data_IF_408940840491
#
_entry.id   IF_408940840491
#
_cell.length_a   1.000
_cell.length_b   1.000
_cell.length_c   1.000
_cell.angle_alpha   90.00
_cell.angle_beta   90.00
_cell.angle_gamma   90.00
#
_symmetry.space_group_name_H-M   'P 1'
#
loop_
_entity.id
_entity.type
_entity.pdbx_description
1 polymer ?
#
# COMPACT_ATOMS: atom_id res chain seq x y z
N UNK A 1 -1.10 2.39 29.83
CA UNK A 1 -0.96 2.49 28.61
C UNK A 1 0.10 1.85 27.82
N UNK A 2 -0.08 0.61 26.85
CA UNK A 2 0.73 0.49 25.99
C UNK A 2 1.24 1.94 24.84
N UNK A 3 2.33 2.22 24.93
CA UNK A 3 2.81 3.14 24.13
C UNK A 3 1.89 2.62 22.90
N UNK A 4 1.06 3.74 22.25
CA UNK A 4 0.41 2.94 20.68
C UNK A 4 1.80 3.40 19.74
N UNK A 5 2.18 2.31 19.22
CA UNK A 5 3.03 2.56 18.21
C UNK A 5 2.32 3.24 16.72
N UNK A 6 2.98 4.32 16.62
CA UNK A 6 2.68 5.47 15.88
C UNK A 6 2.81 5.24 14.38
N UNK A 7 2.63 4.11 13.83
CA UNK A 7 2.94 3.06 13.00
C UNK A 7 2.25 4.84 11.55
N UNK A 8 1.24 4.50 12.12
CA UNK A 8 0.23 5.67 11.15
C UNK A 8 0.69 7.02 10.30
N UNK A 9 1.70 7.38 11.62
CA UNK A 9 2.53 8.56 11.59
C UNK A 9 3.58 8.28 10.13
N UNK A 10 4.03 7.05 10.39
CA UNK A 10 5.23 6.81 9.16
C UNK A 10 4.61 6.12 7.31
N UNK A 11 3.14 5.36 7.91
CA UNK A 11 2.86 4.86 7.00
C UNK A 11 0.92 4.84 7.33
N UNK A 12 0.61 6.02 6.80
CA UNK A 12 -0.96 6.19 6.96
C UNK A 12 -1.31 5.19 5.94
N UNK A 13 -3.00 4.88 6.13
CA UNK A 13 -3.40 4.44 4.90
C UNK A 13 -3.33 4.84 3.88
N UNK A 14 -2.46 4.23 2.76
CA UNK A 14 -2.55 4.96 1.50
C UNK A 14 -3.57 4.33 0.74
N UNK A 15 -4.33 4.79 0.05
CA UNK A 15 -4.60 4.08 -1.66
C UNK A 15 -3.67 4.08 -2.81
N UNK A 16 -3.73 2.63 -3.39
CA UNK A 16 -3.11 2.17 -4.70
C UNK A 16 -4.29 2.17 -5.29
N UNK A 17 -4.15 2.85 -6.45
CA UNK A 17 -4.76 2.69 -7.66
C UNK A 17 -4.12 1.62 -9.00
N UNK A 18 -4.45 0.74 -9.36
CA UNK A 18 -3.99 -0.56 -10.27
C UNK A 18 -4.82 -0.39 -11.49
N UNK A 19 -4.20 -0.10 -12.70
CA UNK A 19 -5.02 -0.16 -13.92
C UNK A 19 -4.46 -1.49 -14.45
N UNK A 20 -5.58 -2.55 -15.06
CA UNK A 20 -4.59 -3.46 -15.90
C UNK A 20 -6.10 -3.92 -16.72
N UNK A 21 -5.53 -4.48 -18.27
CA UNK A 21 -5.98 -4.71 -19.35
C UNK A 21 -6.70 -6.16 -19.07
N UNK A 22 -7.46 -6.68 -19.99
CA UNK A 22 -7.10 -8.36 -19.96
C UNK A 22 -6.65 -9.01 -20.43
N UNK A 23 -5.04 -8.25 -21.10
CA UNK A 23 -4.01 -9.18 -20.85
C UNK A 23 -2.88 -8.95 -19.98
N UNK A 24 -3.44 -8.62 -18.98
CA UNK A 24 -2.79 -8.27 -17.55
C UNK A 24 -1.63 -7.48 -17.49
N UNK A 25 -1.72 -6.57 -18.64
CA UNK A 25 -0.83 -5.77 -18.69
C UNK A 25 -1.18 -4.19 -17.61
N UNK A 26 -0.64 -3.98 -17.17
CA UNK A 26 -0.33 -2.41 -16.23
C UNK A 26 -0.73 -1.30 -17.15
N UNK A 27 -1.46 -0.49 -16.80
CA UNK A 27 -2.16 0.67 -17.67
C UNK A 27 -1.88 2.06 -17.12
N UNK A 28 -1.94 3.33 -17.59
CA UNK A 28 -2.20 4.52 -16.96
C UNK A 28 -2.92 4.92 -17.82
N UNK A 29 -4.65 5.12 -17.76
CA UNK A 29 -5.55 5.68 -18.49
C UNK A 29 -5.59 7.11 -17.93
N UNK A 30 -5.92 7.92 -18.95
CA UNK A 30 -6.76 9.38 -18.25
C UNK A 30 -8.19 9.11 -18.32
N UNK A 31 -8.72 8.90 -17.21
CA UNK A 31 -10.04 8.31 -17.24
C UNK A 31 -10.89 10.40 -17.08
N UNK A 32 -11.12 11.22 -17.71
CA UNK A 32 -11.98 12.43 -17.46
C UNK A 32 -13.50 12.27 -17.72
N UNK A 33 -13.96 11.18 -18.63
CA UNK A 33 -15.29 10.68 -18.33
C UNK A 33 -16.18 9.62 -18.82
N UNK A 34 -16.17 8.74 -17.58
CA UNK A 34 -17.24 7.32 -17.90
C UNK A 34 -18.38 7.45 -17.80
N UNK A 35 -19.31 7.20 -18.70
CA UNK A 35 -20.55 6.69 -18.01
C UNK A 35 -20.92 5.31 -17.32
N UNK A 36 -21.50 5.49 -16.78
CA UNK A 36 -21.76 4.49 -15.97
C UNK A 36 -22.83 3.22 -16.85
N UNK A 37 -22.34 2.35 -17.15
CA UNK A 37 -22.75 1.23 -17.73
C UNK A 37 -23.84 0.03 -16.58
N UNK A 38 -24.22 -0.49 -17.09
CA UNK A 38 -24.65 -1.64 -16.05
C UNK A 38 -23.88 -2.60 -15.91
N UNK A 39 -23.27 -2.66 -14.58
CA UNK A 39 -22.11 -3.72 -14.54
C UNK A 39 -22.55 -5.19 -14.47
N UNK A 40 -23.74 -5.62 -14.70
CA UNK A 40 -24.50 -6.90 -14.75
C UNK A 40 -23.73 -7.88 -15.84
N UNK A 41 -24.33 -6.72 -17.05
CA UNK A 41 -23.98 -7.24 -18.71
C UNK A 41 -22.57 -7.73 -18.54
N UNK A 42 -21.61 -6.85 -17.97
CA UNK A 42 -20.39 -7.53 -18.24
C UNK A 42 -19.96 -9.03 -17.39
N UNK A 43 -20.87 -8.73 -15.79
CA UNK A 43 -20.74 -10.29 -14.62
C UNK A 43 -21.79 -11.33 -15.61
N UNK A 44 -21.92 -10.93 -16.11
CA UNK A 44 -23.21 -12.21 -16.74
C UNK A 44 -22.68 -12.74 -17.69
N UNK A 45 -21.22 -12.58 -18.22
CA UNK A 45 -20.62 -13.03 -19.43
C UNK A 45 -19.65 -14.22 -18.83
N UNK A 46 -19.81 -15.72 -18.63
CA UNK A 46 -19.08 -16.77 -18.02
C UNK A 46 -17.87 -16.33 -18.68
N UNK A 47 -17.34 -16.01 -19.53
CA UNK A 47 -16.01 -15.78 -20.26
C UNK A 47 -15.19 -14.30 -19.12
N UNK A 48 -15.91 -13.35 -19.31
CA UNK A 48 -15.70 -12.16 -18.45
C UNK A 48 -15.10 -12.61 -16.61
N UNK A 49 -16.67 -13.03 -16.31
CA UNK A 49 -16.52 -13.44 -15.01
C UNK A 49 -15.51 -14.82 -14.18
N UNK A 50 -15.38 -15.70 -15.20
CA UNK A 50 -14.55 -17.27 -14.72
C UNK A 50 -13.34 -16.93 -15.18
N UNK A 51 -12.69 -16.42 -16.19
CA UNK A 51 -11.68 -16.28 -17.11
C UNK A 51 -10.86 -15.17 -16.98
N UNK A 52 -11.66 -13.84 -17.55
CA UNK A 52 -10.61 -13.05 -18.02
C UNK A 52 -10.63 -12.29 -15.92
N UNK A 53 -11.69 -12.00 -15.46
CA UNK A 53 -11.58 -10.99 -13.98
C UNK A 53 -10.77 -11.64 -13.23
N UNK A 54 -10.78 -12.59 -12.87
CA UNK A 54 -9.94 -13.17 -11.82
C UNK A 54 -8.52 -13.24 -12.25
N UNK A 55 -8.22 -13.09 -13.32
CA UNK A 55 -6.77 -12.99 -13.85
C UNK A 55 -6.17 -12.08 -13.73
N UNK A 56 -6.89 -10.65 -14.07
CA UNK A 56 -6.90 -9.31 -14.25
C UNK A 56 -6.92 -8.53 -12.95
N UNK A 57 -7.72 -9.60 -11.92
CA UNK A 57 -7.60 -9.50 -10.47
C UNK A 57 -6.25 -9.84 -9.72
N UNK A 58 -5.83 -10.92 -10.14
CA UNK A 58 -4.45 -11.11 -9.85
C UNK A 58 -3.69 -11.05 -9.87
N UNK A 59 -3.66 -9.97 -11.44
CA UNK A 59 -2.12 -9.19 -11.96
C UNK A 59 -3.02 -8.28 -11.08
N UNK A 60 -3.66 -7.14 -11.01
CA UNK A 60 -3.71 -6.52 -10.38
C UNK A 60 -3.10 -6.41 -9.28
N UNK A 61 -3.20 -7.34 -8.12
CA UNK A 61 -3.07 -7.75 -6.79
C UNK A 61 -1.36 -7.48 -6.71
N UNK A 62 -0.89 -8.56 -7.62
CA UNK A 62 0.57 -8.16 -8.01
C UNK A 62 1.40 -7.15 -7.93
N UNK A 63 0.91 -6.07 -8.98
CA UNK A 63 1.58 -4.86 -9.16
C UNK A 63 0.77 -3.95 -8.15
N UNK A 64 0.10 -4.45 -7.10
CA UNK A 64 -0.26 -3.50 -6.39
C UNK A 64 1.21 -3.68 -4.71
N UNK A 65 1.06 -5.10 -4.95
CA UNK A 65 1.88 -5.45 -3.74
C UNK A 65 3.71 -5.09 -3.98
N UNK A 66 3.78 -4.84 -5.33
CA UNK A 66 5.23 -4.30 -5.78
C UNK A 66 5.18 -3.26 -5.20
N UNK A 67 4.22 -2.00 -5.63
CA UNK A 67 4.14 -0.74 -5.11
C UNK A 67 3.86 -0.85 -3.70
N UNK A 68 3.27 -1.60 -3.12
CA UNK A 68 3.47 -1.42 -1.20
C UNK A 68 5.15 -2.09 -0.98
N UNK A 69 5.67 -2.47 -1.19
CA UNK A 69 7.18 -2.83 -0.99
C UNK A 69 7.75 -1.62 -1.44
N UNK A 70 7.49 -0.86 -2.26
CA UNK A 70 8.33 0.33 -2.54
C UNK A 70 8.20 1.18 -1.74
N UNK A 71 6.94 1.15 -1.19
CA UNK A 71 6.37 2.70 -0.34
C UNK A 71 6.39 1.87 1.56
N UNK A 72 6.96 0.77 1.72
CA UNK A 72 7.36 0.09 2.77
C UNK A 72 8.78 0.57 3.07
N UNK A 73 9.13 0.54 1.86
CA UNK A 73 10.97 0.17 1.89
C UNK A 73 11.11 1.57 2.35
N UNK A 74 10.56 2.33 1.89
CA UNK A 74 10.64 3.98 2.23
C UNK A 74 10.24 4.44 3.16
N UNK A 75 9.20 4.02 3.38
CA UNK A 75 9.06 4.39 5.27
C UNK A 75 9.30 3.60 5.94
N UNK A 76 10.10 2.32 5.71
CA UNK A 76 11.38 1.97 7.02
C UNK A 76 12.60 3.13 7.05
N UNK A 77 13.39 3.94 5.47
CA UNK A 77 14.31 4.37 5.48
C UNK A 77 13.65 5.59 6.61
N UNK A 78 12.80 6.33 6.36
CA UNK A 78 12.68 7.42 6.95
C UNK A 78 12.66 6.95 8.64
N UNK A 79 11.84 6.28 9.15
CA UNK A 79 12.00 5.88 10.37
C UNK A 79 13.04 5.34 11.07
N UNK A 80 14.24 5.08 10.37
CA UNK A 80 15.34 4.42 10.35
C UNK A 80 16.06 5.62 10.53
N UNK A 81 16.30 6.61 9.58
CA UNK A 81 16.79 7.75 9.82
C UNK A 81 16.53 8.54 10.90
N UNK A 82 14.85 8.72 11.15
CA UNK A 82 14.42 9.72 12.21
C UNK A 82 15.09 9.60 13.63
N UNK A 83 14.09 7.94 13.70
CA UNK A 83 14.73 7.58 15.25
C UNK A 83 16.18 7.18 15.58
N UNK A 84 16.85 6.45 13.95
CA UNK A 84 18.26 6.50 14.59
C UNK A 84 19.13 7.94 14.86
N UNK A 85 18.54 9.33 14.46
CA UNK A 85 19.23 10.41 14.82
C UNK A 85 18.54 10.94 16.30
N UNK A 86 17.40 10.29 16.80
CA UNK A 86 17.01 10.39 18.05
C UNK A 86 18.10 10.01 18.95
N UNK A 87 18.10 8.14 18.67
CA UNK A 87 19.08 7.73 19.65
C UNK A 87 20.77 8.21 19.67
N UNK A 88 20.83 8.52 18.64
CA UNK A 88 22.15 9.24 18.40
C UNK A 88 22.44 10.79 19.45
N UNK A 89 21.04 11.31 19.39
CA UNK A 89 20.98 12.32 20.29
C UNK A 89 21.10 12.65 21.69
N UNK A 90 20.66 11.49 21.67
CA UNK A 90 20.67 10.83 23.06
C UNK A 90 21.83 10.74 23.80
N UNK A 91 22.56 9.77 22.94
CA UNK A 91 23.82 9.26 23.17
C UNK A 91 24.85 10.27 23.44
N UNK A 92 24.46 11.38 22.71
CA UNK A 92 25.97 12.10 22.74
C UNK A 92 25.55 12.96 24.11
N UNK A 93 24.18 13.42 24.03
CA UNK A 93 23.64 14.06 25.75
C UNK A 93 23.78 13.38 26.42
N UNK A 94 23.66 12.14 26.78
CA UNK A 94 24.21 11.02 27.67
C UNK A 94 26.12 11.46 28.17
N UNK A 95 26.52 11.49 27.25
CA UNK A 95 27.79 11.74 27.15
C UNK A 95 28.17 13.13 28.35
N UNK A 96 27.13 14.01 28.15
CA UNK A 96 27.70 15.30 28.39
C UNK A 96 26.80 15.84 29.95
N UNK A 97 25.54 14.63 30.14
CA UNK A 97 24.63 14.95 31.09
C UNK A 97 23.93 13.71 31.66
N UNK A 98 24.65 13.36 33.08
CA UNK A 98 24.42 12.08 33.53
C UNK A 98 22.36 12.08 33.82
N UNK A 99 21.53 13.43 33.44
CA UNK A 99 20.18 12.97 33.94
C UNK A 99 19.46 12.06 32.11
N UNK A 100 20.57 11.78 31.45
CA UNK A 100 19.68 10.83 30.22
C UNK A 100 20.27 9.83 30.57
N UNK A 101 19.34 9.09 31.04
CA UNK A 101 19.22 7.34 31.37
C UNK A 101 18.93 6.76 30.16
N UNK A 102 20.14 5.99 30.61
CA UNK A 102 20.23 4.04 29.66
C UNK A 102 19.29 4.19 29.42
N UNK A 103 18.04 3.60 29.72
CA UNK A 103 16.81 3.48 29.54
C UNK A 103 16.32 4.08 28.94
N UNK A 104 16.39 5.36 28.59
CA UNK A 104 15.54 6.16 27.47
C UNK A 104 16.39 5.44 26.22
N UNK A 105 17.30 5.88 26.06
CA UNK A 105 18.29 5.39 24.82
C UNK A 105 17.73 3.38 24.48
N UNK A 106 17.71 2.98 24.92
CA UNK A 106 16.90 1.67 25.08
C UNK A 106 15.68 1.40 24.44
N UNK A 107 15.15 2.47 25.26
CA UNK A 107 13.37 2.32 24.56
C UNK A 107 13.95 3.04 23.43
N UNK A 108 14.17 3.81 22.51
CA UNK A 108 14.09 4.48 21.26
C UNK A 108 14.37 3.66 20.23
N UNK A 109 15.08 2.44 21.10
CA UNK A 109 15.71 1.60 20.10
C UNK A 109 14.76 0.53 20.16
N UNK A 110 13.75 -0.09 21.17
CA UNK A 110 12.78 -0.65 20.84
C UNK A 110 11.80 0.08 20.09
N UNK A 111 11.58 1.23 20.29
CA UNK A 111 10.11 1.82 19.15
C UNK A 111 10.96 1.81 17.81
N UNK A 112 12.20 1.33 17.77
CA UNK A 112 12.70 1.46 16.26
C UNK A 112 12.62 0.38 15.41
N UNK A 113 12.69 -0.91 16.44
CA UNK A 113 12.55 -2.07 16.24
C UNK A 113 11.20 -2.60 15.58
N UNK A 114 9.91 -1.88 16.87
CA UNK A 114 8.74 -2.66 16.77
C UNK A 114 8.35 -1.67 15.83
N UNK A 115 8.28 0.18 15.14
CA UNK A 115 8.10 0.30 14.16
C UNK A 115 8.35 0.17 12.68
N UNK A 116 9.24 -0.66 12.85
CA UNK A 116 10.11 -1.30 11.70
C UNK A 116 9.52 -2.61 10.83
N UNK A 117 9.26 -3.66 12.00
CA UNK A 117 8.69 -4.22 12.30
C UNK A 117 7.10 -4.13 11.96
N UNK A 118 6.41 -3.54 12.45
CA UNK A 118 4.94 -3.26 12.16
C UNK A 118 4.83 -2.95 10.56
N UNK A 119 5.71 -2.32 10.68
CA UNK A 119 5.40 -1.48 8.70
C UNK A 119 5.60 -2.61 8.34
N UNK A 120 7.08 -3.79 8.13
CA UNK A 120 7.20 -4.79 7.31
C UNK A 120 5.76 -5.27 7.47
N UNK A 121 4.65 -6.06 8.25
CA UNK A 121 3.93 -6.30 8.11
C UNK A 121 2.66 -6.17 7.47
N UNK A 122 2.58 -4.88 6.98
CA UNK A 122 1.80 -4.20 6.14
C UNK A 122 1.03 -4.92 4.97
N UNK A 123 -0.11 -5.19 4.65
CA UNK A 123 -0.55 -5.72 3.83
C UNK A 123 -1.67 -5.40 2.79
N UNK A 124 -1.43 -5.52 1.18
CA UNK A 124 -2.59 -4.52 0.34
C UNK A 124 -3.91 -5.46 0.43
N UNK A 125 -4.81 -4.79 0.36
CA UNK A 125 -6.50 -4.95 0.96
C UNK A 125 -7.33 -4.11 -0.58
N UNK A 126 -7.96 -5.25 -1.07
CA UNK A 126 -8.98 -4.72 -2.04
C UNK A 126 -9.93 -4.03 -1.41
N UNK A 127 -10.06 -2.43 -1.83
CA UNK A 127 -11.02 -1.62 -1.10
C UNK A 127 -12.27 -1.44 -1.98
N UNK A 128 -11.94 -0.85 -3.29
CA UNK A 128 -12.77 -0.63 -4.30
C UNK A 128 -12.35 -1.66 -5.95
N UNK A 129 -13.10 -1.81 -6.53
CA UNK A 129 -13.35 -2.48 -8.09
C UNK A 129 -13.89 -1.79 -8.79
N UNK A 130 -13.02 -1.45 -10.07
CA UNK A 130 -14.32 -0.41 -11.12
C UNK A 130 -13.75 -1.34 -12.77
N UNK A 131 -14.79 -1.51 -12.81
CA UNK A 131 -15.09 -2.39 -14.60
C UNK A 131 -14.79 -1.46 -15.52
N UNK A 132 -13.93 -1.08 -16.28
CA UNK A 132 -13.88 -0.41 -17.54
C UNK A 132 -14.10 -0.52 -18.91
N UNK A 133 -15.43 -0.57 -19.50
CA UNK A 133 -15.28 -1.24 -20.73
C UNK A 133 -15.15 -0.11 -21.90
N UNK A 134 -14.01 -0.62 -22.85
CA UNK A 134 -13.29 0.29 -23.65
C UNK A 134 -14.09 -0.01 -25.08
N UNK A 135 -14.97 0.19 -25.81
CA UNK A 135 -15.58 0.10 -27.31
C UNK A 135 -16.91 0.78 -27.02
N UNK A 136 -17.29 -0.55 -28.65
CA UNK A 136 -19.04 0.47 -28.67
C UNK A 136 -19.67 -0.48 -27.57
N UNK A 137 -20.66 -0.09 -26.95
CA UNK A 137 -21.92 -0.35 -25.81
C UNK A 137 -22.53 -1.96 -26.43
N UNK A 138 -23.01 -1.93 -27.72
CA UNK A 138 -23.46 -2.44 -28.27
C UNK A 138 -22.54 -4.00 -27.99
N UNK A 139 -21.28 -3.87 -28.26
CA UNK A 139 -20.20 -5.61 -28.47
C UNK A 139 -20.41 -5.70 -26.81
N UNK A 140 -20.87 -4.87 -25.48
CA UNK A 140 -21.01 -5.66 -24.32
C UNK A 140 -21.77 -6.66 -24.50
N UNK A 141 -21.96 -8.08 -24.14
CA UNK A 141 -22.61 -9.02 -24.73
C UNK A 141 -23.01 -9.54 -25.34
N UNK A 142 -21.89 -9.50 -26.56
CA UNK A 142 -22.70 -10.32 -28.38
C UNK A 142 -21.69 -11.01 -27.54
N UNK A 143 -22.43 -12.37 -28.36
CA UNK A 143 -22.22 -13.31 -27.40
C UNK A 143 -20.72 -14.20 -28.41
#
# INVERSE_FOLDING_TARGET
>A
APARLQADRFLPPTPLRIMVNHKKESLTLDLPKLEKGAPYKLLDNPQINREILPGMLKAAKSFAEEQAQAIIAESRKTITRQLQAEIDRLTSLRKVNDHVRPKEIELAREQLTRLTSAIAKSRVRLDTLRLIWKGPPESIGGA
#
